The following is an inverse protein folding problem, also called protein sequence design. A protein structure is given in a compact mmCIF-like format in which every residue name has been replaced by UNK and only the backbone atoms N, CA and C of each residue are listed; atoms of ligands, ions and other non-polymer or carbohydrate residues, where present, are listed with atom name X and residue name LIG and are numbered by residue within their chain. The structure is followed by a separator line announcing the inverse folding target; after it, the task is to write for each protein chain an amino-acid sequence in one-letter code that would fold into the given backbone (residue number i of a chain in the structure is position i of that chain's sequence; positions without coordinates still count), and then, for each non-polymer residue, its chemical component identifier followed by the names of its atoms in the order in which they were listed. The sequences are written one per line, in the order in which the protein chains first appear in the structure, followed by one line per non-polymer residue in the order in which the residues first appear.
data_IF_505975142172
#
_entry.id   IF_505975142172
#
_cell.length_a   1.000
_cell.length_b   1.000
_cell.length_c   1.000
_cell.angle_alpha   90.00
_cell.angle_beta   90.00
_cell.angle_gamma   90.00
#
_symmetry.space_group_name_H-M   'P 1'
#
loop_
_entity.id
_entity.type
_entity.pdbx_description
1 polymer ?
#
# COMPACT_ATOMS: atom_id res chain seq x y z
N UNK A 1 -4.47 7.52 -8.65
CA UNK A 1 -3.27 6.76 -9.71
C UNK A 1 -2.73 5.62 -9.33
N UNK A 2 -1.86 5.28 -10.65
CA UNK A 2 -1.41 3.97 -10.91
C UNK A 2 -0.10 4.45 -10.24
N UNK A 3 0.67 3.77 -9.10
CA UNK A 3 2.34 3.62 -9.23
C UNK A 3 2.87 2.67 -9.13
N UNK A 4 1.81 1.91 -10.02
CA UNK A 4 2.92 0.57 -10.76
C UNK A 4 1.87 0.08 -12.22
N UNK A 5 2.75 -0.25 -13.18
CA UNK A 5 2.10 -0.47 -14.09
C UNK A 5 2.22 -2.30 -14.14
N UNK A 6 0.59 -2.92 -15.09
CA UNK A 6 1.13 -4.33 -15.42
C UNK A 6 2.29 -4.99 -15.76
N UNK A 7 3.08 -4.32 -16.72
CA UNK A 7 4.36 -4.70 -17.02
C UNK A 7 5.59 -4.76 -16.25
N UNK A 8 5.46 -4.01 -15.41
CA UNK A 8 6.54 -4.08 -14.24
C UNK A 8 5.83 -4.79 -13.03
N UNK A 9 5.08 -5.43 -12.94
CA UNK A 9 4.42 -6.23 -12.38
C UNK A 9 4.85 -7.56 -12.71
N UNK A 10 4.48 -8.15 -14.13
CA UNK A 10 4.67 -9.19 -14.82
C UNK A 10 6.39 -8.86 -14.86
N UNK A 11 7.37 -8.53 -14.92
CA UNK A 11 8.50 -8.29 -14.98
C UNK A 11 9.12 -8.58 -13.61
N UNK A 12 8.59 -8.59 -12.52
CA UNK A 12 8.84 -9.04 -11.02
C UNK A 12 8.12 -10.47 -10.24
N UNK A 13 7.63 -11.32 -11.85
CA UNK A 13 7.23 -12.77 -11.56
C UNK A 13 5.97 -12.52 -11.12
N UNK A 14 5.20 -11.53 -11.08
CA UNK A 14 3.54 -11.66 -11.15
C UNK A 14 2.70 -12.45 -11.81
N UNK A 15 2.06 -13.35 -11.19
CA UNK A 15 0.93 -14.28 -12.07
C UNK A 15 -0.01 -14.62 -12.41
N UNK A 16 -1.04 -13.27 -11.82
CA UNK A 16 -2.12 -13.03 -11.52
C UNK A 16 -2.62 -11.81 -13.32
N UNK A 17 -4.23 -12.40 -13.47
CA UNK A 17 -4.48 -11.59 -14.57
C UNK A 17 -4.42 -9.60 -14.16
N UNK A 18 -4.25 -9.20 -15.77
CA UNK A 18 -4.60 -7.58 -15.30
C UNK A 18 -5.76 -7.43 -14.87
N UNK A 19 -6.94 -7.81 -14.61
CA UNK A 19 -7.95 -7.45 -13.58
C UNK A 19 -7.87 -7.75 -12.46
N UNK A 20 -7.33 -9.01 -11.77
CA UNK A 20 -6.76 -8.87 -10.67
C UNK A 20 -6.10 -8.18 -10.39
N UNK A 21 -4.59 -7.76 -10.46
CA UNK A 21 -3.52 -6.99 -10.39
C UNK A 21 -4.40 -5.58 -10.55
N UNK A 22 -5.35 -5.01 -11.23
CA UNK A 22 -5.99 -3.62 -11.32
C UNK A 22 -6.47 -3.27 -9.76
N UNK A 23 -7.26 -4.48 -9.27
CA UNK A 23 -7.97 -4.41 -8.42
C UNK A 23 -6.96 -4.50 -6.84
N UNK A 24 -5.76 -4.97 -7.09
CA UNK A 24 -4.74 -4.81 -5.89
C UNK A 24 -3.91 -3.47 -6.15
N UNK A 25 -3.50 -3.44 -6.92
CA UNK A 25 -3.60 -2.33 -7.81
C UNK A 25 -4.13 -1.12 -6.92
N UNK A 26 -5.22 -0.62 -7.32
CA UNK A 26 -6.01 0.48 -7.07
C UNK A 26 -6.03 0.57 -5.00
N UNK A 27 -5.68 -0.84 -3.92
CA UNK A 27 -5.89 -1.42 -2.89
C UNK A 27 -4.63 -0.76 -2.28
N UNK A 28 -3.52 -1.39 -2.92
CA UNK A 28 -2.23 -0.50 -2.61
C UNK A 28 -2.06 0.86 -2.94
N UNK A 29 -2.71 1.44 -3.84
CA UNK A 29 -2.42 2.95 -3.76
C UNK A 29 -3.11 3.59 -2.85
N UNK A 30 -5.01 3.14 -2.39
CA UNK A 30 -5.23 3.83 -1.39
C UNK A 30 -4.86 3.81 -0.32
N UNK A 31 -4.18 2.97 0.17
CA UNK A 31 -3.44 2.50 1.45
C UNK A 31 -1.86 3.78 1.02
N UNK A 32 -1.22 3.52 0.00
CA UNK A 32 -0.51 4.66 0.07
C UNK A 32 -0.77 6.39 0.05
N UNK A 33 -1.88 6.63 -0.56
CA UNK A 33 -2.15 7.82 -0.11
C UNK A 33 -2.47 8.25 0.78
N UNK A 34 -3.35 6.78 1.68
CA UNK A 34 -3.55 6.94 3.50
C UNK A 34 -2.67 7.43 4.28
N UNK A 35 -1.30 7.07 3.66
CA UNK A 35 -0.17 6.58 4.60
C UNK A 35 0.53 8.03 4.29
N UNK A 36 0.57 8.72 3.31
CA UNK A 36 1.44 9.58 2.73
C UNK A 36 0.40 11.03 2.52
N UNK A 37 -0.71 11.25 3.46
CA UNK A 37 -1.61 11.96 3.51
C UNK A 37 -2.27 13.09 1.89
N UNK A 38 -1.99 11.73 1.01
CA UNK A 38 -2.27 12.36 -0.56
C UNK A 38 -0.74 12.86 -1.02
N UNK A 39 0.31 13.54 -0.23
CA UNK A 39 1.38 14.23 -0.80
C UNK A 39 2.15 13.33 -2.11
N UNK A 40 1.95 12.13 -1.95
CA UNK A 40 2.60 11.48 -3.45
C UNK A 40 1.96 11.77 -4.49
N UNK A 41 0.44 11.56 -4.72
CA UNK A 41 -0.49 11.69 -5.72
C UNK A 41 -0.25 12.76 -6.62
N UNK A 42 0.28 13.85 -6.68
CA UNK A 42 0.46 14.99 -7.14
C UNK A 42 1.92 14.89 -7.46
N UNK A 43 2.57 14.01 -7.73
CA UNK A 43 4.60 14.17 -7.78
C UNK A 43 4.55 13.31 -9.23
N UNK A 44 5.22 14.04 -9.47
CA UNK A 44 5.59 13.38 -11.34
C UNK A 44 7.04 13.76 -11.68
N UNK A 45 7.79 12.90 -11.56
CA UNK A 45 7.83 11.72 -11.55
C UNK A 45 7.84 10.87 -10.41
N UNK A 46 6.92 9.84 -10.45
CA UNK A 46 6.33 8.59 -8.68
C UNK A 46 7.81 8.89 -8.46
N UNK A 47 8.42 8.68 -7.31
CA UNK A 47 9.42 8.24 -6.61
C UNK A 47 9.50 6.59 -6.77
N UNK A 48 10.77 6.65 -7.31
CA UNK A 48 11.55 4.64 -6.78
C UNK A 48 10.80 4.11 -5.23
N UNK A 49 10.65 5.28 -4.14
CA UNK A 49 10.49 4.77 -3.11
C UNK A 49 9.10 4.21 -2.84
N UNK A 50 8.07 4.90 -3.72
CA UNK A 50 6.21 4.54 -3.60
C UNK A 50 6.15 3.43 -4.53
N UNK A 51 6.76 3.65 -5.64
CA UNK A 51 6.31 2.50 -6.77
C UNK A 51 7.13 0.51 -6.05
N UNK A 52 8.42 0.97 -5.25
CA UNK A 52 8.52 -0.57 -4.49
C UNK A 52 7.56 -0.72 -3.39
N UNK A 53 7.02 0.21 -2.42
CA UNK A 53 6.27 -0.09 -2.13
C UNK A 53 4.58 -0.45 -2.63
N UNK A 54 4.42 0.13 -3.32
CA UNK A 54 2.75 -0.06 -4.24
C UNK A 54 3.75 -1.74 -4.59
N UNK A 55 4.72 -2.11 -5.02
CA UNK A 55 4.78 -4.04 -5.86
C UNK A 55 4.55 -4.68 -4.43
N UNK A 56 5.72 -3.88 -2.87
CA UNK A 56 5.56 -5.22 -1.69
C UNK A 56 3.73 -5.42 -1.41
N UNK A 57 3.09 -3.85 -1.60
CA UNK A 57 1.57 -4.26 -1.05
C UNK A 57 0.87 -5.04 -2.24
N UNK A 58 0.94 -5.01 -3.54
CA UNK A 58 0.53 -6.33 -4.45
C UNK A 58 0.71 -7.24 -3.80
N UNK A 59 2.11 -7.79 -3.59
CA UNK A 59 2.67 -9.06 -3.58
C UNK A 59 1.73 -9.40 -2.24
N UNK A 60 2.53 -8.70 -1.21
CA UNK A 60 1.61 -9.00 0.25
C UNK A 60 0.24 -9.60 0.07
N UNK A 61 -0.58 -8.43 -0.73
CA UNK A 61 -1.95 -8.56 -0.50
C UNK A 61 -2.26 -10.20 -1.81
N UNK A 62 -1.81 -10.58 -2.48
CA UNK A 62 -1.65 -11.43 -3.35
C UNK A 62 -1.75 -13.20 -2.78
N UNK A 63 -0.26 -13.04 -1.55
CA UNK A 63 -0.35 -13.58 -1.08
C UNK A 63 -0.94 -14.42 0.03
N UNK A 64 -1.98 -12.82 0.55
CA UNK A 64 -3.05 -13.48 1.60
C UNK A 64 -3.97 -13.75 0.56
N UNK A 65 -4.24 -13.31 -0.29
CA UNK A 65 -5.62 -13.70 -0.79
C UNK A 65 -5.48 -14.91 -1.36
N UNK A 66 -4.66 -15.46 -1.56
CA UNK A 66 -4.23 -17.25 -1.63
C UNK A 66 -4.39 -17.87 -0.22
N UNK A 67 -4.46 -17.08 0.95
CA UNK A 67 -4.41 -17.73 1.97
C UNK A 67 -6.45 -17.51 2.53
N UNK A 68 -6.84 -16.59 2.03
CA UNK A 68 -8.17 -16.72 2.12
C UNK A 68 -9.37 -17.51 1.66
N UNK A 69 -8.97 -18.02 0.79
CA UNK A 69 -10.25 -19.13 0.25
C UNK A 69 -10.58 -19.96 1.52
N UNK A 70 -9.90 -19.69 2.67
CA UNK A 70 -10.86 -20.41 3.95
C UNK A 70 -11.91 -19.84 4.79
N UNK A 71 -12.18 -17.96 4.15
CA UNK A 71 -13.24 -17.22 4.96
C UNK A 71 -13.30 -15.90 4.02
N UNK A 72 -14.59 -16.40 2.83
CA UNK A 72 -14.83 -15.22 2.31
C UNK A 72 -15.72 -14.60 3.16
N UNK A 73 -15.38 -13.61 4.30
CA UNK A 73 -16.67 -12.62 4.78
C UNK A 73 -16.15 -11.35 4.45
N UNK A 74 -16.83 -10.17 3.63
CA UNK A 74 -17.03 -9.39 3.01
C UNK A 74 -15.89 -8.48 3.84
N UNK A 75 -15.08 -8.22 3.63
CA UNK A 75 -14.35 -6.87 4.15
C UNK A 75 -14.71 -4.98 3.40
N UNK A 76 -15.90 -4.90 3.93
CA UNK A 76 -15.78 -3.61 4.28
C UNK A 76 -14.57 -2.92 4.58
N UNK A 77 -14.33 -2.27 3.56
CA UNK A 77 -13.26 -0.81 4.29
C UNK A 77 -13.33 0.00 4.54
N UNK A 78 -14.43 0.40 5.41
CA UNK A 78 -15.04 1.65 5.63
C UNK A 78 -14.98 2.40 6.91
N UNK A 79 -13.50 1.97 7.61
CA UNK A 79 -13.18 2.52 9.10
C UNK A 79 -11.91 2.06 9.30
N UNK A 80 -11.38 2.96 9.35
CA UNK A 80 -10.22 3.20 10.12
C UNK A 80 -10.31 2.59 11.61
N UNK A 81 -10.81 1.46 12.38
CA UNK A 81 -11.09 1.83 13.59
C UNK A 81 -9.34 1.45 13.88
N UNK A 82 -8.89 2.17 14.83
CA UNK A 82 -7.67 1.99 16.11
C UNK A 82 -7.82 1.06 16.78
N UNK A 83 -7.88 -0.45 16.97
CA UNK A 83 -8.02 -1.31 17.63
C UNK A 83 -6.38 -1.20 18.51
N UNK A 84 -6.45 -0.76 19.43
CA UNK A 84 -5.20 -1.07 20.74
C UNK A 84 -5.79 -2.49 21.27
N UNK A 85 -5.77 -3.61 20.73
CA UNK A 85 -5.70 -4.44 20.91
C UNK A 85 -5.04 -5.16 19.95
N UNK A 86 -3.79 -6.28 20.69
CA UNK A 86 -2.50 -6.79 20.63
C UNK A 86 -2.80 -7.93 19.44
N UNK A 87 -3.29 -7.56 18.32
CA UNK A 87 -3.61 -8.92 17.29
C UNK A 87 -3.08 -8.22 16.04
N UNK A 88 -2.29 -8.54 15.19
CA UNK A 88 -2.02 -7.92 13.95
C UNK A 88 -2.83 -8.47 12.89
N UNK A 89 -3.73 -7.54 12.61
CA UNK A 89 -4.57 -7.04 11.65
C UNK A 89 -3.60 -7.06 10.08
N UNK A 90 -4.58 -8.12 8.88
CA UNK A 90 -4.27 -7.91 7.88
C UNK A 90 -3.81 -6.56 7.39
N UNK A 91 -4.15 -5.57 7.54
CA UNK A 91 -4.84 -3.89 7.04
C UNK A 91 -3.35 -3.44 7.99
N UNK A 92 -2.80 -3.93 9.57
CA UNK A 92 -2.07 -3.59 10.14
C UNK A 92 -0.73 -3.54 9.47
N UNK A 93 -0.61 -5.48 9.07
CA UNK A 93 0.79 -5.34 8.42
C UNK A 93 0.82 -5.03 7.52
N UNK A 94 0.03 -4.79 6.33
CA UNK A 94 0.03 -3.95 4.89
C UNK A 94 0.58 -2.77 5.14
N UNK A 95 -0.21 -1.81 6.03
CA UNK A 95 0.84 -0.51 6.69
C UNK A 95 2.03 -0.79 7.27
N UNK A 96 2.77 -1.48 7.83
CA UNK A 96 4.09 -1.45 8.20
C UNK A 96 4.72 -1.96 7.28
N UNK A 97 4.65 -2.68 6.33
CA UNK A 97 5.11 -2.92 4.25
C UNK A 97 5.76 -1.46 4.07
N UNK A 98 4.14 -0.94 3.71
CA UNK A 98 4.20 0.22 2.81
C UNK A 98 5.44 1.17 3.90
N UNK A 99 5.08 1.33 4.83
CA UNK A 99 5.61 2.61 5.87
C UNK A 99 7.40 2.18 5.92
N UNK A 100 7.81 0.55 5.67
CA UNK A 100 8.94 0.28 5.56
C UNK A 100 9.96 1.00 4.81
N UNK A 101 9.20 0.89 3.39
CA UNK A 101 10.01 1.40 2.12
C UNK A 101 9.64 3.55 2.18
N UNK A 102 8.90 3.71 2.86
CA UNK A 102 8.03 4.93 2.77
C UNK A 102 9.04 5.64 3.69
N UNK A 103 9.69 5.15 4.49
CA UNK A 103 10.42 5.50 6.11
C UNK A 103 11.71 6.29 5.35
N UNK A 104 11.69 7.12 5.66
CA UNK A 104 13.13 8.67 5.23
C UNK A 104 12.78 9.21 4.54
N UNK A 105 11.40 8.60 3.62
CA UNK A 105 11.56 9.97 2.01
C UNK A 105 11.06 11.20 2.63
N UNK A 106 11.74 12.09 2.14
CA UNK A 106 10.92 13.54 2.59
C UNK A 106 10.65 14.45 1.23
N UNK A 107 9.64 14.95 1.32
CA UNK A 107 8.73 16.35 0.36
C UNK A 107 9.97 17.13 0.36
N UNK A 108 9.76 17.60 -0.77
CA UNK A 108 10.60 18.58 -1.90
C UNK A 108 10.77 20.01 -0.64
N UNK A 109 9.63 19.95 -0.10
CA UNK A 109 9.74 20.53 1.21
C UNK A 109 10.31 20.32 2.26
N UNK A 110 10.99 19.04 2.37
CA UNK A 110 11.85 18.71 3.94
C UNK A 110 10.96 17.69 4.71
N UNK A 111 9.77 17.93 4.71
CA UNK A 111 8.41 17.11 5.60
C UNK A 111 8.45 15.73 5.76
N UNK A 112 8.81 14.66 6.05
CA UNK A 112 8.68 13.08 5.73
C UNK A 112 7.19 13.11 5.41
N UNK A 113 7.10 11.67 4.29
CA UNK A 113 5.85 11.26 3.90
C UNK A 113 4.93 10.93 4.37
N UNK A 114 5.35 10.16 5.72
CA UNK A 114 4.82 8.92 6.85
C UNK A 114 4.19 10.35 7.86
N UNK A 115 4.78 11.64 8.12
CA UNK A 115 4.70 12.48 9.05
C UNK A 115 3.19 13.13 9.33
N UNK A 116 2.67 12.55 10.48
CA UNK A 116 1.14 13.16 10.58
C UNK A 116 0.65 14.24 11.23
N UNK A 117 2.01 15.04 11.32
CA UNK A 117 1.97 16.41 12.19
C UNK A 117 1.72 16.65 13.70
N UNK A 118 2.01 15.30 14.31
CA UNK A 118 2.07 14.81 15.73
C UNK A 118 3.75 15.49 15.96
N UNK A 119 3.91 16.87 16.57
CA UNK A 119 5.17 17.32 17.04
C UNK A 119 5.19 16.54 18.69
N UNK A 120 5.87 15.69 19.04
CA UNK A 120 5.94 15.34 20.57
C UNK A 120 5.74 16.50 21.91
#
# INVERSE_FOLDING_TARGET
MAYLTYAEYQQRGGARSEAEFAALEMRAAKLIDALTHGRVREETPVREAVRQAALALVAAMDADGDHAGREVISMDNDGVSVAYAAGDTQAGRWARIAREYLRGEVTAAGVALTYAGVDA
#
